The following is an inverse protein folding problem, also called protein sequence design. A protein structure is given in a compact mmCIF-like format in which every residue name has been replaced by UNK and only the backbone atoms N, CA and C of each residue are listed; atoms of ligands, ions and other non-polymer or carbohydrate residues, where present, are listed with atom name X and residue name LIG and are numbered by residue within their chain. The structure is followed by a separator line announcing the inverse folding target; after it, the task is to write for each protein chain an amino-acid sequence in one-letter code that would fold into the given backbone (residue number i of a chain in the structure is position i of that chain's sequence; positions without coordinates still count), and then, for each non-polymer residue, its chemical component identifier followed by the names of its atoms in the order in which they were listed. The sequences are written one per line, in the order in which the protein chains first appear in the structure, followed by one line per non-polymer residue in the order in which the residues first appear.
data_IF_154308844288
#
_entry.id   IF_154308844288
#
_cell.length_a   1.000
_cell.length_b   1.000
_cell.length_c   1.000
_cell.angle_alpha   90.00
_cell.angle_beta   90.00
_cell.angle_gamma   90.00
#
_symmetry.space_group_name_H-M   'P 1'
#
loop_
_entity.id
_entity.type
_entity.pdbx_description
1 polymer ?
#
# COMPACT_ATOMS: atom_id res chain seq x y z
N UNK A 1 -11.43 -15.58 9.58
CA UNK A 1 -11.59 -17.21 9.62
C UNK A 1 -11.80 -17.24 7.67
N UNK A 2 -10.93 -17.92 6.96
CA UNK A 2 -11.40 -18.41 5.77
C UNK A 2 -12.95 -19.02 5.52
N UNK A 3 -13.96 -17.81 5.48
CA UNK A 3 -15.36 -18.35 5.40
C UNK A 3 -15.83 -17.56 4.16
N UNK A 4 -16.67 -18.05 3.30
CA UNK A 4 -17.67 -17.38 2.23
C UNK A 4 -18.83 -18.71 2.17
N UNK A 5 -19.78 -17.78 1.81
CA UNK A 5 -21.05 -18.42 1.36
C UNK A 5 -21.01 -19.29 0.18
N UNK A 6 -21.49 -20.52 0.25
CA UNK A 6 -21.56 -21.52 -0.62
C UNK A 6 -22.06 -21.37 -2.62
N UNK A 7 -22.86 -19.82 -2.65
CA UNK A 7 -23.04 -19.40 -4.35
C UNK A 7 -21.80 -18.61 -4.61
N UNK A 8 -21.18 -18.19 -3.87
CA UNK A 8 -19.83 -17.73 -4.03
C UNK A 8 -18.28 -18.47 -4.04
N UNK A 9 -18.29 -19.26 -3.64
CA UNK A 9 -17.55 -20.92 -3.10
C UNK A 9 -17.77 -21.50 -4.92
N UNK A 10 -19.02 -21.49 -5.51
CA UNK A 10 -19.42 -22.37 -6.64
C UNK A 10 -18.99 -21.64 -8.00
N UNK A 11 -18.49 -20.65 -7.80
CA UNK A 11 -18.06 -20.09 -8.77
C UNK A 11 -16.57 -20.45 -9.36
N UNK A 12 -15.94 -21.35 -8.52
CA UNK A 12 -14.18 -21.29 -8.49
C UNK A 12 -14.08 -22.92 -8.55
N UNK A 13 -14.92 -23.92 -9.44
CA UNK A 13 -14.81 -24.65 -9.48
C UNK A 13 -13.21 -25.94 -10.09
N UNK A 14 -12.83 -24.67 -10.46
CA UNK A 14 -11.40 -25.22 -11.35
C UNK A 14 -10.66 -25.25 -10.28
N UNK A 15 -10.25 -24.24 -9.27
CA UNK A 15 -9.60 -24.01 -8.14
C UNK A 15 -9.41 -25.12 -6.99
N UNK A 16 -8.35 -26.12 -7.09
CA UNK A 16 -8.07 -27.53 -6.41
C UNK A 16 -7.89 -27.20 -5.20
N UNK A 17 -7.44 -26.05 -4.75
CA UNK A 17 -6.60 -25.63 -2.84
C UNK A 17 -7.82 -25.18 -2.37
N UNK A 18 -8.14 -25.43 -1.51
CA UNK A 18 -9.68 -25.40 -1.20
C UNK A 18 -9.48 -23.40 -0.89
N UNK A 19 -7.94 -23.44 0.05
CA UNK A 19 -7.83 -21.94 0.86
C UNK A 19 -7.33 -21.10 -0.40
N UNK A 20 -7.14 -21.51 -1.24
CA UNK A 20 -7.08 -20.44 -2.34
C UNK A 20 -8.33 -20.29 -3.09
N UNK A 21 -9.42 -21.26 -3.09
CA UNK A 21 -10.60 -21.08 -3.56
C UNK A 21 -11.63 -20.80 -2.93
N UNK A 22 -12.31 -20.83 -1.49
CA UNK A 22 -12.30 -19.80 -0.44
C UNK A 22 -11.45 -18.38 -0.94
N UNK A 23 -10.33 -17.96 -0.41
CA UNK A 23 -10.00 -16.46 -1.20
C UNK A 23 -10.17 -15.98 -2.00
N UNK A 24 -10.13 -16.62 -2.91
CA UNK A 24 -10.74 -16.52 -4.65
C UNK A 24 -12.40 -16.03 -3.95
N UNK A 25 -13.23 -16.87 -3.39
CA UNK A 25 -14.64 -16.93 -3.36
C UNK A 25 -15.08 -15.30 -2.22
N UNK A 26 -13.88 -15.21 -1.72
CA UNK A 26 -14.28 -13.95 -0.44
C UNK A 26 -13.70 -12.70 -1.25
N UNK A 27 -12.99 -12.89 -2.53
CA UNK A 27 -12.42 -11.74 -2.37
C UNK A 27 -13.80 -11.25 -3.94
N UNK A 28 -14.64 -12.46 -4.79
CA UNK A 28 -15.76 -12.02 -5.76
C UNK A 28 -16.68 -11.55 -4.47
N UNK A 29 -16.90 -12.32 -3.61
CA UNK A 29 -17.75 -11.65 -2.01
C UNK A 29 -17.75 -9.88 -2.55
N UNK A 30 -16.09 -9.23 -1.99
CA UNK A 30 -15.97 -7.87 -1.63
C UNK A 30 -16.70 -7.14 -3.28
N UNK A 31 -16.00 -7.42 -4.21
CA UNK A 31 -16.67 -6.89 -5.38
C UNK A 31 -17.83 -7.12 -5.72
N UNK A 32 -18.68 -7.61 -5.30
CA UNK A 32 -20.27 -7.84 -5.49
C UNK A 32 -20.85 -6.66 -4.56
N UNK A 33 -19.81 -6.47 -3.18
CA UNK A 33 -20.60 -5.69 -2.46
C UNK A 33 -20.26 -4.34 -2.72
N UNK A 34 -18.99 -3.95 -3.37
CA UNK A 34 -18.59 -2.79 -3.91
C UNK A 34 -19.42 -2.33 -5.05
N UNK A 35 -19.75 -3.25 -6.27
CA UNK A 35 -20.47 -3.18 -7.21
C UNK A 35 -22.09 -2.70 -6.84
N UNK A 36 -22.63 -3.26 -6.02
CA UNK A 36 -23.74 -2.83 -4.87
C UNK A 36 -24.27 -1.28 -4.15
N UNK A 37 -22.86 -1.37 -3.62
CA UNK A 37 -23.06 0.49 -3.53
C UNK A 37 -22.99 0.93 -4.42
N UNK A 38 -21.93 0.90 -5.80
CA UNK A 38 -22.08 1.75 -6.90
C UNK A 38 -22.90 1.96 -7.57
N UNK A 39 -24.19 0.80 -7.58
CA UNK A 39 -25.26 0.64 -8.03
C UNK A 39 -26.45 0.96 -7.58
N UNK A 40 -26.48 1.30 -6.07
CA UNK A 40 -27.19 1.91 -5.14
C UNK A 40 -27.02 3.35 -5.78
N UNK A 41 -25.77 4.20 -5.57
CA UNK A 41 -25.79 5.77 -5.64
C UNK A 41 -25.94 5.75 -7.05
N UNK A 42 -25.87 4.96 -8.09
CA UNK A 42 -26.48 5.77 -9.22
C UNK A 42 -28.35 5.77 -9.23
N UNK A 43 -28.48 4.49 -8.94
CA UNK A 43 -30.81 4.59 -8.68
C UNK A 43 -30.68 5.70 -8.11
N UNK A 44 -29.90 6.44 -7.27
CA UNK A 44 -30.56 7.29 -6.50
C UNK A 44 -29.83 8.94 -6.91
N UNK A 45 -29.03 8.83 -8.09
CA UNK A 45 -28.72 9.96 -9.35
C UNK A 45 -27.69 10.84 -7.82
N UNK A 46 -27.14 9.64 -7.01
CA UNK A 46 -25.58 10.54 -6.35
C UNK A 46 -24.80 10.30 -6.96
N UNK A 47 -24.16 9.50 -7.07
CA UNK A 47 -22.82 8.75 -8.02
C UNK A 47 -22.07 10.00 -8.82
N UNK A 48 -22.92 11.01 -9.07
CA UNK A 48 -22.14 12.14 -9.99
C UNK A 48 -21.80 13.35 -8.77
N UNK A 49 -22.49 13.12 -7.83
CA UNK A 49 -22.07 14.09 -6.51
C UNK A 49 -21.30 13.31 -5.49
N UNK A 50 -21.02 12.38 -5.68
CA UNK A 50 -20.13 11.52 -4.83
C UNK A 50 -18.51 11.19 -5.23
N UNK A 51 -17.77 11.35 -4.06
CA UNK A 51 -16.20 10.96 -3.99
C UNK A 51 -16.15 9.73 -4.04
N UNK A 52 -15.87 8.79 -4.34
CA UNK A 52 -15.59 7.31 -4.29
C UNK A 52 -14.25 6.92 -4.08
N UNK A 53 -13.46 6.42 -2.98
CA UNK A 53 -12.41 5.81 -2.85
C UNK A 53 -12.47 4.46 -2.90
N UNK A 54 -11.49 3.79 -2.90
CA UNK A 54 -11.35 2.53 -2.97
C UNK A 54 -10.19 2.06 -2.67
N UNK A 55 -9.23 1.57 -1.51
CA UNK A 55 -8.16 1.07 -1.37
C UNK A 55 -7.78 -0.28 -0.30
N UNK A 56 -6.97 -0.99 -0.47
CA UNK A 56 -6.94 -1.64 0.61
C UNK A 56 -5.70 -1.20 1.40
N UNK A 57 -5.95 -1.58 2.93
CA UNK A 57 -5.54 -0.92 3.85
C UNK A 57 -3.67 -1.97 4.31
N UNK A 58 -3.67 -3.17 3.61
CA UNK A 58 -2.01 -3.54 3.31
C UNK A 58 -2.15 -4.88 2.45
N UNK A 59 -1.26 -4.92 1.76
CA UNK A 59 -0.81 -6.15 0.80
C UNK A 59 -1.30 -7.89 1.11
N UNK A 60 -1.61 -8.34 0.85
CA UNK A 60 -2.21 -9.48 0.77
C UNK A 60 -1.31 -10.77 1.97
N UNK A 61 -1.62 -11.14 2.66
CA UNK A 61 -0.87 -12.33 4.01
C UNK A 61 -0.18 -13.17 2.95
N UNK A 62 0.94 -13.18 3.57
CA UNK A 62 2.04 -14.06 3.35
C UNK A 62 1.73 -15.50 3.50
N UNK A 63 0.80 -16.35 2.45
CA UNK A 63 -0.01 -17.76 2.92
C UNK A 63 0.31 -18.21 1.61
N UNK A 64 0.23 -19.30 1.48
CA UNK A 64 0.36 -20.35 0.05
C UNK A 64 -0.77 -19.69 -1.26
N UNK A 65 -2.16 -19.35 0.09
CA UNK A 65 -3.52 -19.11 -1.07
C UNK A 65 -3.72 -17.76 -1.65
N UNK A 66 -2.50 -17.20 -1.50
CA UNK A 66 -2.50 -15.60 -2.02
C UNK A 66 -1.27 -15.22 -2.02
N UNK A 67 -0.99 -14.08 -3.36
CA UNK A 67 0.15 -13.82 -4.39
C UNK A 67 0.10 -12.32 -3.85
N UNK A 68 1.26 -11.90 -3.66
CA UNK A 68 0.92 -10.37 -3.99
C UNK A 68 2.38 -10.02 -5.90
N UNK A 69 2.47 -11.27 -6.47
CA UNK A 69 3.77 -11.52 -7.70
C UNK A 69 2.66 -9.97 -7.99
N UNK A 70 4.13 -9.62 -9.42
CA UNK A 70 5.55 -9.61 -8.89
C UNK A 70 5.57 -8.60 -7.61
N UNK A 71 5.61 -8.02 -6.78
CA UNK A 71 5.75 -7.27 -5.49
C UNK A 71 6.76 -8.46 -4.67
N UNK A 72 7.38 -8.17 -4.05
CA UNK A 72 7.91 -8.88 -2.65
C UNK A 72 7.25 -9.22 -1.41
N UNK A 73 6.88 -9.99 -0.84
CA UNK A 73 6.40 -10.24 0.77
C UNK A 73 4.88 -10.52 0.49
N UNK A 74 4.61 -9.67 1.50
CA UNK A 74 2.92 -9.88 1.76
C UNK A 74 3.27 -8.33 3.17
N UNK A 75 1.59 -8.84 3.55
CA UNK A 75 1.23 -8.01 5.17
C UNK A 75 2.44 -8.62 6.13
N UNK A 76 2.55 -6.81 6.97
CA UNK A 76 3.34 -7.24 7.80
C UNK A 76 4.69 -7.12 7.38
N UNK A 77 4.97 -6.61 6.48
CA UNK A 77 6.23 -6.25 6.09
C UNK A 77 6.45 -4.83 5.15
N UNK A 78 7.88 -4.18 5.12
CA UNK A 78 8.16 -2.92 4.19
C UNK A 78 8.18 -3.05 2.90
N UNK A 79 8.20 -4.47 2.20
CA UNK A 79 8.73 -4.56 1.39
C UNK A 79 7.30 -4.31 -0.06
N UNK A 80 7.38 -4.09 -0.88
CA UNK A 80 6.65 -3.47 -1.76
C UNK A 80 5.07 -4.18 -1.96
N UNK A 81 5.59 -5.86 -1.90
CA UNK A 81 4.47 -6.60 -1.11
C UNK A 81 3.57 -6.40 -0.24
N UNK A 82 4.24 -5.66 0.63
CA UNK A 82 3.59 -5.25 2.05
C UNK A 82 2.68 -3.94 1.83
N UNK A 83 3.11 -3.00 1.18
CA UNK A 83 2.34 -1.78 1.34
C UNK A 83 2.81 -0.89 -0.07
N UNK A 84 2.71 -1.07 -1.00
CA UNK A 84 1.95 -1.15 -2.50
C UNK A 84 0.88 -2.17 -2.44
N UNK A 85 -0.23 -1.27 -2.67
CA UNK A 85 -2.15 -1.80 -2.42
C UNK A 85 -2.17 -1.33 -3.90
N UNK A 86 -3.74 -2.12 -4.38
CA UNK A 86 -4.99 -1.25 -4.85
C UNK A 86 -5.70 -0.11 -4.36
N UNK A 87 -4.83 0.97 -5.36
CA UNK A 87 -5.84 2.65 -4.88
C UNK A 87 -6.64 3.24 -5.88
N UNK A 88 -7.92 3.21 -6.04
CA UNK A 88 -8.62 3.43 -6.88
C UNK A 88 -9.63 4.57 -6.03
N UNK A 89 -9.60 5.71 -7.26
CA UNK A 89 -10.49 6.93 -7.54
C UNK A 89 -11.48 7.24 -8.10
N UNK A 90 -12.84 7.34 -7.76
CA UNK A 90 -13.80 7.42 -9.26
C UNK A 90 -14.63 8.44 -8.79
N UNK A 91 -14.92 10.15 -9.72
CA UNK A 91 -15.49 10.82 -9.22
C UNK A 91 -16.52 11.54 -10.34
N UNK A 92 -16.92 10.99 -11.14
CA UNK A 92 -17.72 11.42 -12.30
C UNK A 92 -17.58 12.67 -12.72
N UNK A 93 -17.50 13.48 -13.76
CA UNK A 93 -17.48 14.98 -14.20
C UNK A 93 -16.19 15.76 -13.73
N UNK A 94 -15.90 15.17 -12.01
CA UNK A 94 -14.34 15.24 -12.19
C UNK A 94 -12.74 14.76 -12.07
N UNK A 95 -12.67 13.32 -12.17
CA UNK A 95 -11.91 12.58 -12.70
C UNK A 95 -11.87 11.68 -13.51
N UNK A 96 -11.08 12.12 -14.36
CA UNK A 96 -10.92 11.04 -15.90
C UNK A 96 -11.08 9.44 -15.95
N UNK A 97 -12.05 9.29 -16.46
CA UNK A 97 -12.86 7.82 -16.76
C UNK A 97 -11.21 7.10 -17.29
N UNK A 98 -11.21 5.70 -16.59
CA UNK A 98 -10.27 4.92 -17.57
C UNK A 98 -8.67 5.10 -17.28
N UNK A 99 -8.03 6.13 -16.49
CA UNK A 99 -6.86 6.34 -16.52
C UNK A 99 -6.28 5.54 -15.66
N UNK A 100 -4.82 5.69 -15.58
CA UNK A 100 -3.86 5.05 -14.37
C UNK A 100 -2.73 6.07 -14.19
N UNK A 101 -2.47 6.40 -12.88
CA UNK A 101 -1.43 7.71 -12.32
C UNK A 101 -0.44 6.93 -11.88
N UNK A 102 0.63 6.94 -12.18
CA UNK A 102 1.55 6.19 -12.47
C UNK A 102 2.60 6.62 -11.00
N UNK A 103 2.18 8.15 -10.72
CA UNK A 103 3.08 8.47 -9.79
C UNK A 103 2.57 7.61 -8.03
N UNK A 104 3.58 7.48 -7.06
CA UNK A 104 3.00 6.87 -5.85
C UNK A 104 2.31 7.89 -5.14
N UNK A 105 0.92 7.68 -4.63
CA UNK A 105 0.12 7.75 -3.61
C UNK A 105 0.44 6.98 -2.15
N UNK A 106 -0.51 7.82 -1.44
CA UNK A 106 -0.28 7.64 0.18
C UNK A 106 -1.91 7.64 1.04
N UNK A 107 -2.15 6.43 1.37
CA UNK A 107 -3.60 6.39 1.99
C UNK A 107 -3.59 7.71 2.98
N UNK A 108 -2.43 8.67 3.69
CA UNK A 108 -2.57 9.64 3.99
C UNK A 108 -2.97 10.47 3.39
N UNK A 109 -3.30 10.25 2.07
CA UNK A 109 -3.60 11.48 1.04
C UNK A 109 -4.97 11.65 0.67
N UNK A 110 -5.54 10.83 1.42
CA UNK A 110 -7.21 10.53 1.48
C UNK A 110 -7.78 12.01 2.00
N UNK A 111 -7.27 12.20 3.14
CA UNK A 111 -7.64 13.23 4.25
C UNK A 111 -7.96 14.55 3.46
N UNK A 112 -6.82 14.90 3.03
CA UNK A 112 -6.50 16.02 2.50
C UNK A 112 -7.37 16.49 1.23
N UNK A 113 -7.56 15.06 0.52
CA UNK A 113 -8.29 15.21 -0.92
C UNK A 113 -9.44 15.19 -0.78
N UNK A 114 -10.14 14.22 0.19
CA UNK A 114 -11.42 14.63 1.08
C UNK A 114 -12.27 15.90 1.72
N UNK A 115 -11.16 16.41 2.18
CA UNK A 115 -11.13 17.77 2.50
C UNK A 115 -11.13 18.95 1.67
N UNK A 116 -10.41 18.67 0.60
CA UNK A 116 -10.39 19.27 -0.59
C UNK A 116 -11.70 19.83 -1.57
N UNK A 117 -12.49 18.56 -1.76
CA UNK A 117 -13.40 17.96 -2.57
C UNK A 117 -14.97 18.54 -1.36
N UNK A 118 -14.69 18.94 -0.15
CA UNK A 118 -15.85 19.37 0.31
C UNK A 118 -15.50 21.31 0.79
N UNK A 119 -14.52 21.38 -0.20
CA UNK A 119 -14.04 22.89 0.57
C UNK A 119 -13.81 23.14 1.50
N UNK A 120 -13.04 22.42 2.51
CA UNK A 120 -12.84 22.75 3.68
C UNK A 120 -11.16 22.57 3.98
N UNK A 121 -10.85 23.21 4.73
CA UNK A 121 -9.32 23.81 5.01
C UNK A 121 -8.60 22.53 5.78
N UNK A 122 -7.24 21.57 5.01
CA UNK A 122 -6.76 21.04 5.83
C UNK A 122 -5.74 21.43 7.23
N UNK A 123 -5.84 21.23 8.08
CA UNK A 123 -5.30 21.72 9.46
C UNK A 123 -4.07 21.41 9.82
N UNK A 124 -4.05 19.72 9.70
CA UNK A 124 -2.54 19.15 9.60
C UNK A 124 -2.83 18.08 9.32
N UNK A 125 -1.47 17.02 8.51
CA UNK A 125 -0.94 15.87 8.30
C UNK A 125 -0.32 15.94 7.44
N UNK A 126 0.42 14.67 6.71
CA UNK A 126 2.00 14.55 5.64
C UNK A 126 1.14 13.92 4.52
N UNK A 127 -0.38 14.01 4.45
CA UNK A 127 -0.89 13.96 2.79
C UNK A 127 -1.22 15.25 2.30
N UNK A 128 -1.08 14.56 0.79
CA UNK A 128 -1.40 15.98 -0.20
C UNK A 128 -2.77 15.94 -0.79
N UNK A 129 -3.55 16.66 -1.17
CA UNK A 129 -4.59 16.82 -2.51
C UNK A 129 -4.28 16.23 -3.44
N UNK A 130 -5.08 14.88 -3.69
CA UNK A 130 -4.60 14.18 -5.28
C UNK A 130 -5.30 14.54 -6.41
N UNK A 131 -6.36 15.19 -5.77
CA UNK A 131 -7.04 15.71 -7.42
C UNK A 131 -6.67 16.95 -8.15
N UNK A 132 -5.83 17.83 -7.94
CA UNK A 132 -5.08 18.36 -9.04
C UNK A 132 -4.08 17.46 -9.34
N UNK A 133 -3.64 16.46 -9.20
CA UNK A 133 -2.14 15.09 -10.06
C UNK A 133 -3.12 14.55 -10.49
N UNK A 134 -4.55 14.24 -10.25
CA UNK A 134 -5.29 13.04 -11.04
C UNK A 134 -6.23 13.58 -12.31
N UNK A 135 -6.40 14.85 -12.14
CA UNK A 135 -7.40 15.35 -12.92
C UNK A 135 -6.02 15.95 -14.21
N UNK A 136 -5.08 16.11 -14.19
CA UNK A 136 -4.14 16.70 -14.76
C UNK A 136 -3.80 17.81 -14.52
N UNK A 137 -4.14 18.93 -13.58
CA UNK A 137 -4.28 20.37 -13.64
C UNK A 137 -3.01 20.67 -12.90
N UNK A 138 -2.35 20.06 -12.12
CA UNK A 138 -0.84 20.23 -11.46
C UNK A 138 0.63 18.86 -12.42
N UNK A 139 1.14 19.51 -12.19
CA UNK A 139 2.42 18.55 -13.10
C UNK A 139 3.03 17.65 -11.91
N UNK A 140 3.81 16.66 -12.16
CA UNK A 140 4.62 16.19 -11.09
C UNK A 140 4.41 15.33 -10.71
N UNK A 141 4.61 14.63 -9.27
CA UNK A 141 4.44 13.82 -8.12
C UNK A 141 3.87 14.68 -7.13
N UNK A 142 2.81 13.76 -6.31
CA UNK A 142 2.55 14.26 -4.93
C UNK A 142 3.33 14.05 -4.13
N UNK A 143 3.94 13.17 -4.17
CA UNK A 143 5.21 12.50 -2.91
C UNK A 143 6.61 12.29 -3.73
N UNK A 144 7.65 13.40 -3.39
CA UNK A 144 8.88 12.73 -3.51
C UNK A 144 9.48 11.98 -3.19
N UNK A 145 8.41 11.47 -1.79
CA UNK A 145 9.79 10.63 -0.50
C UNK A 145 8.38 10.18 -0.35
N UNK A 146 8.38 8.84 0.27
CA UNK A 146 7.33 8.01 1.50
C UNK A 146 8.10 7.84 2.26
N UNK A 147 7.97 6.74 3.72
CA UNK A 147 8.60 6.87 4.80
C UNK A 147 7.57 5.74 5.62
N UNK A 148 8.10 4.73 5.69
CA UNK A 148 7.53 3.72 7.06
C UNK A 148 8.08 3.03 8.50
N UNK A 149 7.81 3.19 9.30
CA UNK A 149 8.14 2.86 10.31
C UNK A 149 7.28 1.75 10.87
N UNK A 150 8.46 1.11 11.43
CA UNK A 150 7.67 0.23 12.35
C UNK A 150 8.53 -0.65 13.73
N UNK A 151 8.51 -0.61 14.42
CA UNK A 151 9.70 -0.61 15.84
C UNK A 151 10.81 -0.44 15.40
N UNK A 152 11.77 -1.29 15.30
CA UNK A 152 13.28 -1.24 14.75
C UNK A 152 13.66 -0.74 13.37
N UNK A 153 11.95 -1.34 12.54
CA UNK A 153 12.68 -1.67 10.94
C UNK A 153 11.62 -0.24 10.74
N UNK A 154 12.46 0.09 9.30
CA UNK A 154 11.61 1.09 9.09
C UNK A 154 11.78 1.03 6.88
N UNK A 155 11.57 1.67 6.48
CA UNK A 155 11.79 2.06 5.19
C UNK A 155 11.47 3.96 4.89
N UNK A 156 12.30 4.20 3.84
CA UNK A 156 12.11 4.99 2.78
C UNK A 156 11.96 4.54 1.04
N UNK A 157 10.70 4.84 0.50
CA UNK A 157 10.58 5.44 -0.98
C UNK A 157 11.32 7.04 -1.63
N UNK A 158 12.26 6.94 -2.14
CA UNK A 158 12.79 8.54 -2.92
C UNK A 158 12.81 8.50 -4.20
N UNK A 159 11.66 8.47 -4.94
CA UNK A 159 11.72 8.81 -6.02
C UNK A 159 11.74 7.22 -6.55
N UNK A 160 12.24 6.63 -7.28
CA UNK A 160 12.65 4.88 -7.50
C UNK A 160 13.25 4.33 -7.11
N UNK A 161 14.39 4.99 -6.11
CA UNK A 161 15.16 4.05 -5.07
C UNK A 161 14.15 3.98 -3.60
N UNK A 162 14.40 2.98 -3.25
CA UNK A 162 13.57 2.23 -2.10
C UNK A 162 14.91 1.39 -1.03
N UNK A 163 15.15 2.05 0.11
CA UNK A 163 15.91 1.62 1.35
C UNK A 163 14.79 1.49 2.36
N UNK A 164 15.14 -0.07 2.48
CA UNK A 164 14.61 -0.75 3.67
C UNK A 164 15.09 -1.31 4.74
N UNK A 165 15.42 -0.82 5.84
CA UNK A 165 16.28 -1.58 7.07
C UNK A 165 15.37 -2.27 8.09
N UNK A 166 15.94 -3.23 8.16
CA UNK A 166 14.97 -4.79 8.74
C UNK A 166 16.26 -5.83 9.33
N UNK A 167 15.62 -6.42 9.87
CA UNK A 167 16.88 -7.49 10.46
C UNK A 167 18.35 -7.05 10.72
N UNK A 168 18.47 -5.79 11.36
CA UNK A 168 19.91 -5.27 11.78
C UNK A 168 20.48 -5.15 10.05
N UNK A 169 19.90 -5.17 8.68
CA UNK A 169 20.70 -5.21 8.08
C UNK A 169 19.86 -4.15 6.31
N UNK A 170 20.31 -3.37 5.91
CA UNK A 170 20.04 -2.57 4.88
C UNK A 170 19.87 -3.36 3.49
N UNK A 171 18.74 -3.21 2.98
CA UNK A 171 18.05 -3.32 1.36
C UNK A 171 17.87 -2.58 0.50
N UNK A 172 18.78 -1.93 -0.48
CA UNK A 172 17.97 -1.21 -1.23
C UNK A 172 17.92 -1.57 -2.53
N UNK A 173 16.65 -0.95 -3.02
CA UNK A 173 16.44 -1.45 -4.83
C UNK A 173 16.58 -0.01 -5.45
N UNK A 174 16.09 -0.51 -6.96
CA UNK A 174 16.00 0.43 -7.72
C UNK A 174 14.58 -0.35 -8.27
N UNK A 175 13.30 0.57 -7.95
CA UNK A 175 11.95 -0.06 -8.48
C UNK A 175 11.79 0.01 -9.44
N UNK A 176 12.06 1.35 -10.51
CA UNK A 176 11.80 1.30 -11.54
C UNK A 176 12.29 0.06 -12.72
N UNK A 177 13.25 -0.33 -12.37
CA UNK A 177 14.23 -1.65 -12.56
C UNK A 177 13.86 -2.96 -12.22
N UNK A 178 13.14 -2.89 -10.96
CA UNK A 178 13.50 -3.97 -10.06
C UNK A 178 12.33 -4.09 -9.29
N UNK A 179 10.97 -3.84 -9.65
CA UNK A 179 9.52 -3.88 -8.81
C UNK A 179 9.80 -5.24 -7.76
N UNK A 180 10.26 -5.89 -7.85
CA UNK A 180 9.92 -7.52 -7.24
C UNK A 180 10.98 -7.21 -5.79
N UNK A 181 11.97 -6.48 -5.74
CA UNK A 181 12.95 -6.51 -4.97
C UNK A 181 13.81 -7.19 -4.50
N UNK A 182 14.63 -7.99 -5.69
CA UNK A 182 14.62 -9.27 -6.01
C UNK A 182 16.48 -9.01 -6.05
N UNK A 183 17.27 -7.69 -6.63
CA UNK A 183 18.65 -7.37 -6.41
C UNK A 183 19.09 -6.25 -5.68
N UNK A 184 19.25 -6.71 -4.01
CA UNK A 184 19.66 -5.74 -3.08
C UNK A 184 20.71 -5.15 -3.78
N UNK A 185 21.18 -3.95 -3.60
CA UNK A 185 22.35 -3.16 -4.25
C UNK A 185 22.85 -1.92 -3.01
N UNK A 186 22.93 -2.63 -1.81
CA UNK A 186 23.20 -1.66 -0.66
C UNK A 186 24.89 -2.11 -0.72
N UNK A 187 25.12 -2.67 -1.31
CA UNK A 187 26.60 -2.96 -1.27
C UNK A 187 27.68 -2.30 -2.29
N UNK A 188 26.73 -2.11 -3.53
CA UNK A 188 27.39 -1.48 -4.77
C UNK A 188 26.75 -0.08 -4.89
N UNK A 189 25.54 0.31 -4.94
CA UNK A 189 24.68 1.41 -4.27
C UNK A 189 25.46 2.80 -3.25
N UNK A 190 26.47 2.24 -2.42
CA UNK A 190 26.70 2.82 -1.74
C UNK A 190 26.70 4.72 -1.31
N UNK A 191 26.80 5.25 -2.08
CA UNK A 191 26.62 6.72 -2.25
C UNK A 191 24.75 7.33 -2.35
N UNK A 192 23.69 6.02 -3.00
CA UNK A 192 22.43 6.39 -2.86
C UNK A 192 22.32 5.96 -1.42
N UNK A 193 22.44 4.49 -0.71
CA UNK A 193 22.43 3.97 0.32
C UNK A 193 22.11 5.12 1.71
N UNK A 194 23.67 5.95 1.68
CA UNK A 194 24.01 7.11 2.36
C UNK A 194 23.11 8.08 2.14
N UNK A 195 22.83 8.66 1.19
CA UNK A 195 21.73 9.79 0.68
C UNK A 195 20.33 9.48 1.45
N UNK A 196 19.70 8.26 1.24
CA UNK A 196 18.62 7.39 1.93
C UNK A 196 18.79 7.61 3.52
N UNK A 197 19.58 6.97 3.54
CA UNK A 197 19.77 7.04 5.26
C UNK A 197 19.35 8.44 5.54
N UNK A 198 20.14 9.33 5.50
CA UNK A 198 20.59 10.72 5.93
C UNK A 198 18.99 11.47 5.26
N UNK A 199 18.35 11.21 4.16
CA UNK A 199 16.84 12.07 4.75
C UNK A 199 15.88 11.28 5.78
N UNK A 200 16.21 9.51 5.63
CA UNK A 200 15.33 8.96 6.46
C UNK A 200 15.41 9.48 7.66
N UNK A 201 16.81 9.78 8.60
CA UNK A 201 17.39 10.30 9.64
C UNK A 201 16.65 12.04 9.94
N UNK A 202 16.73 12.69 8.90
CA UNK A 202 16.62 14.08 8.90
C UNK A 202 14.68 14.07 9.54
N UNK A 203 13.97 12.83 8.69
CA UNK A 203 12.29 12.90 8.64
C UNK A 203 12.21 12.17 10.37
N UNK A 204 13.07 11.17 10.68
CA UNK A 204 12.99 10.39 11.83
C UNK A 204 12.95 11.26 13.41
N UNK A 205 14.12 12.25 13.21
CA UNK A 205 14.46 13.31 14.42
C UNK A 205 13.59 14.03 14.30
N UNK A 206 12.41 14.10 13.64
CA UNK A 206 11.21 15.25 13.96
C UNK A 206 10.24 14.24 14.12
N UNK A 207 10.24 12.85 14.01
CA UNK A 207 8.72 11.86 15.06
C UNK A 207 8.91 11.72 16.23
N UNK A 208 7.87 11.76 16.62
CA UNK A 208 7.51 11.50 18.25
C UNK A 208 8.03 10.11 18.33
N UNK A 209 8.47 9.54 19.49
CA UNK A 209 8.76 8.24 19.55
C UNK A 209 7.54 7.41 20.07
N UNK A 210 7.07 6.07 19.56
CA UNK A 210 6.25 5.24 20.23
C UNK A 210 5.36 5.66 20.82
N UNK A 211 4.38 6.18 21.82
CA UNK A 211 3.88 6.41 23.30
C UNK A 211 3.77 4.71 23.32
N UNK A 212 3.24 3.59 23.05
CA UNK A 212 3.75 2.22 23.98
C UNK A 212 4.34 1.52 23.05
N UNK A 213 5.11 0.74 23.77
CA UNK A 213 5.51 -0.81 23.18
C UNK A 213 4.56 -1.32 21.95
N UNK A 214 5.58 -1.93 20.83
CA UNK A 214 4.85 -2.74 20.25
C UNK A 214 4.41 -4.03 21.30
N UNK A 215 3.11 -4.29 20.78
CA UNK A 215 2.19 -5.43 21.15
C UNK A 215 3.03 -6.68 20.89
N UNK A 216 4.17 -6.77 20.53
CA UNK A 216 4.72 -7.78 19.90
C UNK A 216 4.12 -9.31 20.41
N UNK A 217 3.68 -10.04 20.10
CA UNK A 217 3.29 -11.11 20.33
C UNK A 217 4.27 -12.11 20.38
N UNK A 218 5.17 -13.16 21.18
CA UNK A 218 6.38 -13.78 20.46
C UNK A 218 5.78 -15.12 19.35
N UNK A 219 4.57 -15.17 18.86
CA UNK A 219 3.86 -15.34 17.06
C UNK A 219 3.99 -14.53 16.01
N UNK A 220 4.43 -13.29 15.98
CA UNK A 220 5.06 -12.68 14.75
C UNK A 220 5.91 -13.58 13.44
N UNK A 221 5.13 -13.68 12.28
CA UNK A 221 6.26 -14.69 11.71
C UNK A 221 6.86 -14.06 11.58
N UNK A 222 8.12 -14.63 12.00
CA UNK A 222 9.80 -14.02 11.51
C UNK A 222 9.73 -14.85 9.87
N UNK A 223 10.28 -13.47 8.92
CA UNK A 223 10.37 -13.28 7.78
C UNK A 223 11.68 -13.97 7.23
N UNK A 224 12.02 -15.09 6.56
CA UNK A 224 13.59 -14.99 5.59
C UNK A 224 13.68 -14.11 4.69
N UNK A 225 14.57 -13.51 4.50
CA UNK A 225 14.80 -12.55 3.12
C UNK A 225 16.29 -12.60 2.44
N UNK A 226 16.60 -13.77 1.76
CA UNK A 226 18.49 -13.70 1.24
C UNK A 226 18.82 -14.23 2.72
N UNK A 227 18.26 -15.61 3.18
CA UNK A 227 18.75 -15.98 4.07
C UNK A 227 19.22 -15.19 6.09
N UNK A 228 18.83 -14.26 5.83
CA UNK A 228 18.72 -12.75 7.23
C UNK A 228 16.88 -13.29 7.68
N UNK A 229 16.61 -13.54 8.69
CA UNK A 229 15.61 -13.46 9.37
C UNK A 229 15.30 -12.65 10.02
N UNK A 230 13.82 -11.94 9.83
CA UNK A 230 13.49 -10.37 9.97
C UNK A 230 12.36 -10.49 11.43
N UNK A 231 12.27 -10.16 12.05
CA UNK A 231 11.31 -9.83 12.82
C UNK A 231 10.75 -8.54 12.54
N UNK A 232 9.29 -8.71 12.02
CA UNK A 232 8.37 -7.81 12.05
C UNK A 232 7.64 -7.53 13.57
N UNK A 233 7.61 -6.56 14.09
CA UNK A 233 6.79 -5.93 15.14
C UNK A 233 5.06 -5.75 14.50
N UNK A 234 4.53 -6.60 15.09
CA UNK A 234 3.22 -6.22 14.83
C UNK A 234 2.10 -5.24 15.72
#
# INVERSE_FOLDING_TARGET
PLQVTQRYYDQFPHIKDESRRVYAAMTVALDVSVGAILNSLERHELLENTLVIFLSDNGAGVADYCTNDPLRLGKQTLFEGGVRVPFVIQWPGTVPRGKTFESPVSALDVYPTVMAAVGAPVKHGDGVDLMPYVDGSKRGQPHKTLYWRSGANWAIRHYDWKLIHAGGRDWLYNLAEDIGERSNLADTETRTLRKLRRIHRRWNDRMLSPAWKSMGTKTSPAFSVDGVQIDWPV
#
